data_IF_395802310765
#
_entry.id   IF_395802310765
#
_cell.length_a   1.000
_cell.length_b   1.000
_cell.length_c   1.000
_cell.angle_alpha   90.00
_cell.angle_beta   90.00
_cell.angle_gamma   90.00
#
_symmetry.space_group_name_H-M   'P 1'
#
loop_
_entity.id
_entity.type
_entity.pdbx_description
1 polymer ?
#
# COMPACT_ATOMS: atom_id res chain seq x y z
N UNK A 1 -2.10 -18.37 14.11
CA UNK A 1 -3.64 -18.57 15.05
C UNK A 1 -4.42 -17.70 15.21
N UNK A 2 -3.94 -16.07 15.57
CA UNK A 2 -4.45 -15.20 16.14
C UNK A 2 -5.29 -14.56 15.12
N UNK A 3 -4.75 -14.05 13.60
CA UNK A 3 -5.32 -13.72 12.68
C UNK A 3 -6.07 -14.69 11.73
N UNK A 4 -5.99 -15.68 11.84
CA UNK A 4 -7.28 -16.33 11.15
C UNK A 4 -8.61 -16.29 11.69
N UNK A 5 -8.53 -16.32 13.28
CA UNK A 5 -9.74 -16.01 14.02
C UNK A 5 -10.39 -14.57 13.84
N UNK A 6 -9.48 -13.69 13.96
CA UNK A 6 -10.03 -11.98 13.60
C UNK A 6 -10.66 -12.32 12.08
N UNK A 7 -10.33 -12.83 11.12
CA UNK A 7 -10.32 -13.09 9.83
C UNK A 7 -11.91 -13.54 9.61
N UNK A 8 -11.89 -14.70 10.43
CA UNK A 8 -13.57 -15.98 10.62
C UNK A 8 -14.14 -14.67 11.51
N UNK A 9 -14.02 -13.90 12.39
CA UNK A 9 -15.02 -12.99 13.13
C UNK A 9 -15.43 -11.92 12.12
N UNK A 10 -14.59 -11.85 11.33
CA UNK A 10 -14.61 -10.31 10.63
C UNK A 10 -15.93 -10.89 9.44
N UNK A 11 -15.83 -12.18 8.85
CA UNK A 11 -16.38 -12.89 7.66
C UNK A 11 -17.74 -12.76 8.37
N UNK A 12 -17.65 -13.21 9.63
CA UNK A 12 -18.91 -14.17 10.26
C UNK A 12 -20.55 -13.37 10.13
N UNK A 13 -20.34 -11.82 10.14
CA UNK A 13 -21.60 -11.01 9.74
C UNK A 13 -21.68 -10.98 8.48
N UNK A 14 -20.94 -11.92 7.29
CA UNK A 14 -21.65 -11.49 5.92
C UNK A 14 -21.01 -9.90 5.58
N UNK A 15 -20.05 -9.24 6.29
CA UNK A 15 -20.38 -7.51 5.73
C UNK A 15 -19.82 -8.16 3.72
N UNK A 16 -20.25 -6.75 3.30
CA UNK A 16 -20.38 -6.34 2.17
C UNK A 16 -18.63 -5.52 1.57
N UNK A 17 -18.14 -5.42 2.89
CA UNK A 17 -16.68 -4.56 2.92
C UNK A 17 -16.03 -4.96 3.84
N UNK A 18 -14.80 -5.58 3.90
CA UNK A 18 -13.66 -5.80 4.56
C UNK A 18 -12.98 -4.62 4.47
N UNK A 19 -12.56 -4.12 5.48
CA UNK A 19 -10.97 -2.80 5.66
C UNK A 19 -10.00 -3.76 6.85
N UNK A 20 -8.99 -3.97 6.26
CA UNK A 20 -7.92 -4.83 6.48
C UNK A 20 -6.58 -3.81 6.77
N UNK A 21 -6.79 -2.94 8.22
CA UNK A 21 -5.57 -2.22 8.40
C UNK A 21 -3.81 -3.36 9.00
N UNK A 22 -3.14 -3.00 7.99
CA UNK A 22 -1.71 -3.53 8.18
C UNK A 22 -1.86 -5.18 8.63
N UNK A 23 -2.78 -5.98 8.05
CA UNK A 23 -3.33 -7.43 8.21
C UNK A 23 -2.24 -8.13 8.83
N UNK A 24 -0.89 -7.78 8.13
CA UNK A 24 0.44 -8.55 8.04
C UNK A 24 1.77 -8.04 8.76
N UNK A 25 1.60 -7.18 9.45
CA UNK A 25 2.38 -6.64 10.33
C UNK A 25 2.57 -7.64 11.73
N UNK A 26 4.21 -7.88 11.83
CA UNK A 26 4.84 -8.91 13.07
C UNK A 26 4.73 -9.87 12.46
N UNK A 27 4.19 -10.58 11.23
CA UNK A 27 4.27 -11.99 11.09
C UNK A 27 5.44 -11.97 9.77
N UNK A 28 5.87 -13.60 9.98
CA UNK A 28 7.11 -13.68 8.76
C UNK A 28 6.73 -13.88 7.68
N UNK A 29 7.16 -13.59 6.36
CA UNK A 29 7.02 -13.71 5.05
C UNK A 29 6.47 -14.97 4.60
N UNK A 30 6.23 -16.07 5.53
CA UNK A 30 5.81 -17.15 4.83
C UNK A 30 4.16 -17.31 5.11
N UNK A 31 3.86 -16.91 6.74
CA UNK A 31 2.51 -16.57 7.19
C UNK A 31 1.88 -15.55 6.09
N UNK A 32 2.85 -14.45 6.21
CA UNK A 32 2.18 -13.23 5.51
C UNK A 32 1.38 -13.45 4.18
N UNK A 33 2.35 -14.35 3.44
CA UNK A 33 1.74 -14.63 2.27
C UNK A 33 0.47 -15.69 2.21
N UNK A 34 0.53 -16.62 2.83
CA UNK A 34 -0.30 -17.49 3.49
C UNK A 34 -1.61 -16.67 4.00
N UNK A 35 -1.75 -15.79 4.91
CA UNK A 35 -2.59 -15.13 5.25
C UNK A 35 -3.51 -14.15 4.37
N UNK A 36 -2.42 -13.48 3.58
CA UNK A 36 -3.30 -12.86 2.07
C UNK A 36 -3.81 -13.75 1.28
N UNK A 37 -3.33 -14.86 0.83
CA UNK A 37 -3.87 -15.92 -0.53
C UNK A 37 -5.26 -16.09 0.04
N UNK A 38 -5.50 -16.83 1.49
CA UNK A 38 -6.47 -16.96 2.48
C UNK A 38 -7.56 -15.60 2.30
N UNK A 39 -7.26 -14.13 2.53
CA UNK A 39 -8.29 -13.26 2.44
C UNK A 39 -8.70 -13.11 1.13
N UNK A 40 -8.15 -13.03 -0.09
CA UNK A 40 -8.09 -13.05 -1.52
C UNK A 40 -9.02 -14.36 -1.63
N UNK A 41 -9.15 -15.38 -1.87
CA UNK A 41 -9.51 -16.43 -1.85
C UNK A 41 -11.11 -16.45 -1.36
N UNK A 42 -11.50 -15.96 -0.02
CA UNK A 42 -12.84 -15.25 1.03
C UNK A 42 -12.96 -14.71 0.46
N UNK A 43 -12.86 -13.46 0.03
CA UNK A 43 -13.26 -12.31 -0.73
C UNK A 43 -14.40 -12.60 -2.01
N UNK A 44 -12.73 -13.38 -2.85
CA UNK A 44 -13.75 -13.63 -4.12
C UNK A 44 -14.74 -14.88 -4.39
N UNK A 45 -14.41 -15.83 -3.17
CA UNK A 45 -15.84 -16.91 -2.94
C UNK A 45 -16.83 -16.29 -2.29
N UNK A 46 -16.34 -15.40 -1.43
CA UNK A 46 -17.91 -14.26 -1.02
C UNK A 46 -18.66 -13.40 -1.63
N UNK A 47 -17.93 -12.89 -2.51
CA UNK A 47 -18.25 -11.86 -3.33
C UNK A 47 -18.08 -10.39 -2.55
N UNK A 48 -17.34 -10.43 -1.47
CA UNK A 48 -16.81 -9.53 -0.64
C UNK A 48 -15.95 -8.14 -0.89
N UNK A 49 -16.34 -7.16 -1.18
CA UNK A 49 -14.87 -6.02 -1.29
C UNK A 49 -14.35 -5.87 -0.28
N UNK A 50 -12.32 -5.62 -0.23
CA UNK A 50 -11.71 -5.41 0.91
C UNK A 50 -10.62 -4.33 -0.13
N UNK A 51 -10.78 -3.66 1.20
CA UNK A 51 -9.75 -2.59 1.04
C UNK A 51 -8.44 -2.78 2.24
N UNK A 52 -7.31 -3.30 1.79
CA UNK A 52 -5.98 -3.31 2.47
C UNK A 52 -5.38 -1.93 2.65
N UNK A 53 -5.07 -1.64 3.59
CA UNK A 53 -3.75 -0.39 4.18
C UNK A 53 -2.30 -1.19 4.55
N UNK A 54 -1.77 -1.09 4.01
CA UNK A 54 -0.29 -1.23 4.15
C UNK A 54 0.89 -0.51 3.43
N UNK A 55 1.96 -0.39 4.08
CA UNK A 55 2.95 0.08 3.78
C UNK A 55 4.04 -0.79 2.43
N UNK A 56 3.48 -2.22 2.84
CA UNK A 56 4.13 -2.99 2.38
C UNK A 56 4.14 -2.99 0.39
N UNK A 57 4.38 -2.51 -0.48
CA UNK A 57 4.68 -2.49 -1.94
C UNK A 57 4.33 -3.64 -2.40
N UNK A 58 5.20 -4.73 -1.81
CA UNK A 58 5.12 -6.00 -2.59
C UNK A 58 4.21 -6.57 -2.55
N UNK A 59 3.14 -6.12 -1.40
CA UNK A 59 1.50 -6.88 -1.09
C UNK A 59 0.64 -6.01 -1.79
N UNK A 60 1.11 -4.85 -2.16
CA UNK A 60 -0.30 -4.06 -3.01
C UNK A 60 0.30 -4.74 -4.54
N UNK A 61 1.37 -4.27 -5.22
CA UNK A 61 1.77 -5.15 -6.32
C UNK A 61 1.23 -6.46 -6.83
N UNK A 62 0.94 -7.38 -5.74
CA UNK A 62 0.46 -9.16 -5.44
C UNK A 62 -1.14 -9.35 -5.65
N UNK A 63 -1.50 -8.18 -4.72
CA UNK A 63 -2.73 -8.75 -4.49
C UNK A 63 -3.76 -7.73 -4.72
N UNK A 64 -3.44 -6.28 -5.03
CA UNK A 64 -4.14 -5.49 -5.06
C UNK A 64 -4.38 -5.37 -7.20
N UNK A 65 -6.08 -5.07 -7.07
CA UNK A 65 -6.44 -4.45 -8.71
C UNK A 65 -6.23 -3.19 -8.51
N UNK A 66 -7.01 -2.53 -7.21
CA UNK A 66 -6.40 -0.93 -7.92
C UNK A 66 -5.45 -0.18 -6.49
N UNK A 67 -5.12 0.50 -6.82
CA UNK A 67 -4.81 1.39 -5.53
C UNK A 67 -4.94 2.59 -5.08
N UNK A 68 -5.08 3.16 -4.10
CA UNK A 68 -4.65 4.27 -4.05
C UNK A 68 -3.42 4.99 -3.22
N UNK A 69 -2.83 5.83 -3.48
CA UNK A 69 -1.56 6.03 -3.09
C UNK A 69 -2.14 7.01 -2.38
N UNK A 70 -1.71 7.50 -0.92
CA UNK A 70 -1.89 8.61 0.18
C UNK A 70 -1.14 9.12 0.36
N UNK A 71 -0.98 10.08 0.72
CA UNK A 71 0.47 11.43 1.21
C UNK A 71 -0.26 12.44 2.29
N UNK A 72 -0.06 12.57 3.60
CA UNK A 72 -0.34 13.58 4.11
C UNK A 72 -1.86 13.50 4.72
N UNK A 73 -2.42 12.13 4.77
CA UNK A 73 -3.98 12.22 4.68
C UNK A 73 -4.89 12.25 3.37
N UNK A 74 -4.25 12.86 2.36
CA UNK A 74 -4.78 12.85 1.12
C UNK A 74 -4.88 11.97 0.00
N UNK A 75 -5.66 11.18 -0.58
CA UNK A 75 -5.49 10.62 -1.85
C UNK A 75 -4.90 11.31 -3.18
N UNK A 76 -2.93 11.17 -3.76
CA UNK A 76 -2.87 12.06 -4.48
C UNK A 76 -2.70 11.11 -5.99
N UNK A 77 -2.59 10.23 -5.64
CA UNK A 77 -2.73 8.91 -7.14
C UNK A 77 -3.83 7.67 -6.67
N UNK A 78 -4.17 7.30 -8.12
CA UNK A 78 -5.34 6.35 -8.19
C UNK A 78 -5.36 6.00 -9.23
N UNK A 79 -4.95 4.01 -9.23
CA UNK A 79 -5.33 3.36 -10.62
C UNK A 79 -5.22 2.17 -10.47
N UNK A 80 -5.06 1.33 -11.55
CA UNK A 80 -4.72 -0.04 -11.35
C UNK A 80 -3.12 -0.32 -10.61
N UNK A 81 -3.29 -1.36 -9.90
CA UNK A 81 -1.70 -2.13 -9.74
C UNK A 81 -0.87 -2.00 -10.98
N UNK A 82 -1.02 -2.32 -11.78
CA UNK A 82 -0.06 -2.40 -13.08
C UNK A 82 0.17 -0.86 -13.43
N UNK A 83 -0.91 0.41 -13.81
CA UNK A 83 0.07 1.41 -13.85
C UNK A 83 0.63 2.25 -12.78
N UNK A 84 0.02 2.22 -11.77
CA UNK A 84 0.69 2.49 -10.63
C UNK A 84 2.48 2.09 -10.38
N UNK A 85 2.82 0.85 -10.12
CA UNK A 85 4.09 0.24 -10.76
C UNK A 85 4.92 0.29 -12.35
N UNK A 86 3.82 0.68 -13.34
CA UNK A 86 4.95 0.87 -14.71
C UNK A 86 4.68 2.27 -14.82
N UNK A 87 3.97 2.86 -14.79
CA UNK A 87 3.75 4.58 -15.13
C UNK A 87 3.08 5.23 -14.34
N UNK A 88 3.90 5.73 -12.69
CA UNK A 88 2.97 6.40 -11.69
C UNK A 88 3.18 7.89 -12.66
N UNK A 89 2.22 8.67 -12.27
CA UNK A 89 2.22 10.07 -12.88
C UNK A 89 2.71 11.18 -11.16
N UNK A 90 2.37 10.83 -10.19
CA UNK A 90 2.61 11.53 -9.12
C UNK A 90 4.20 11.49 -8.60
N UNK A 91 4.77 12.95 -8.48
CA UNK A 91 6.30 12.85 -8.11
C UNK A 91 6.80 11.89 -6.58
N UNK A 92 5.50 12.12 -5.73
CA UNK A 92 5.67 10.95 -4.81
C UNK A 92 6.04 9.50 -5.31
N UNK A 93 4.78 9.20 -5.71
CA UNK A 93 4.45 7.92 -6.05
C UNK A 93 5.51 7.10 -6.98
N UNK A 94 6.62 8.12 -7.58
CA UNK A 94 8.05 7.72 -8.29
C UNK A 94 9.05 7.94 -7.53
N UNK A 95 9.10 8.51 -6.23
CA UNK A 95 10.33 8.77 -5.56
C UNK A 95 9.79 7.40 -4.35
N UNK A 96 8.75 6.86 -4.37
CA UNK A 96 8.33 6.06 -2.70
C UNK A 96 8.68 4.34 -3.72
N UNK A 97 8.56 4.48 -5.04
CA UNK A 97 8.26 3.24 -5.85
C UNK A 97 10.41 3.21 -6.34
N UNK A 98 10.83 4.03 -6.56
CA UNK A 98 12.09 3.95 -6.55
C UNK A 98 12.92 3.56 -4.77
N UNK A 99 12.59 4.35 -3.97
CA UNK A 99 12.75 3.58 -2.67
C UNK A 99 12.89 2.22 -2.08
N UNK A 100 12.07 1.55 -3.29
CA UNK A 100 12.37 -0.06 -3.01
C UNK A 100 13.36 -0.20 -3.52
N UNK A 101 14.03 -1.64 -2.64
CA UNK A 101 15.17 -2.13 -3.00
C UNK A 101 15.20 -3.07 -4.13
N UNK A 102 15.45 -3.24 -5.31
CA UNK A 102 15.06 -3.90 -7.00
C UNK A 102 16.13 -5.10 -6.45
N UNK A 103 15.39 -6.48 -6.16
CA UNK A 103 15.92 -7.56 -6.64
C UNK A 103 16.75 -8.24 -7.69
N UNK A 104 16.56 -7.66 -8.91
CA UNK A 104 16.68 -7.45 -10.28
C UNK A 104 18.06 -7.06 -10.82
N UNK A 105 18.23 -5.80 -10.09
CA UNK A 105 18.97 -4.83 -10.54
C UNK A 105 20.55 -4.98 -9.87
N UNK A 106 21.95 -5.06 -10.40
CA UNK A 106 22.67 -5.18 -9.53
C UNK A 106 22.81 -4.28 -8.75
N UNK A 107 23.38 -4.52 -7.30
CA UNK A 107 23.05 -3.90 -6.01
C UNK A 107 23.34 -2.75 -6.10
N UNK A 108 22.76 -1.53 -6.00
CA UNK A 108 22.81 -0.50 -5.84
C UNK A 108 23.22 -0.05 -4.34
N UNK A 109 24.48 0.31 -4.23
CA UNK A 109 25.31 1.03 -3.07
C UNK A 109 24.40 1.85 -2.27
N UNK A 110 23.06 2.79 -2.91
CA UNK A 110 22.05 3.50 -1.83
C UNK A 110 20.99 3.67 -2.72
N UNK A 111 19.40 3.35 -1.99
CA UNK A 111 18.37 4.06 -2.18
C UNK A 111 18.64 5.12 -2.43
N UNK A 112 17.15 5.75 -3.33
CA UNK A 112 17.54 7.30 -3.66
C UNK A 112 16.02 7.64 -2.30
N UNK A 113 16.60 8.08 -1.20
CA UNK A 113 15.36 8.40 -0.10
C UNK A 113 14.57 9.70 -0.64
N UNK A 114 13.35 9.71 -0.24
CA UNK A 114 12.68 10.97 -0.20
C UNK A 114 13.22 11.77 0.74
N UNK A 115 13.75 12.96 -0.30
CA UNK A 115 14.61 14.04 0.63
C UNK A 115 13.40 14.95 1.32
N UNK A 116 14.02 15.52 2.96
CA UNK A 116 12.95 16.15 3.86
C UNK A 116 12.39 15.18 4.64
N UNK A 117 11.62 16.03 5.47
CA UNK A 117 10.34 15.55 6.55
C UNK A 117 9.12 15.69 5.93
N UNK A 118 8.12 14.98 6.40
CA UNK A 118 6.48 14.59 5.69
C UNK A 118 6.27 16.19 6.52
N UNK A 119 5.39 16.35 6.18
CA UNK A 119 4.70 18.15 6.53
C UNK A 119 4.00 17.33 7.73
N UNK A 120 4.19 18.75 8.87
CA UNK A 120 3.22 18.43 9.78
C UNK A 120 1.60 19.03 9.29
N UNK A 121 0.55 17.81 9.66
CA UNK A 121 -0.61 17.43 9.29
C UNK A 121 -1.49 18.78 9.78
N UNK A 122 -1.09 19.73 10.92
CA UNK A 122 -1.75 20.84 11.18
C UNK A 122 -1.62 21.84 10.34
N UNK A 123 -0.50 22.18 10.02
CA UNK A 123 -0.06 23.23 9.03
C UNK A 123 0.55 22.99 7.27
N UNK A 124 -0.61 22.37 6.95
CA UNK A 124 -1.23 21.88 5.23
C UNK A 124 -1.22 23.24 4.95
N UNK A 125 -0.32 23.71 4.05
CA UNK A 125 -0.76 25.05 2.81
C UNK A 125 -1.68 24.65 1.72
N UNK A 126 -2.38 25.33 0.92
CA UNK A 126 -3.08 25.30 -0.08
C UNK A 126 -2.35 24.46 -1.09
N UNK A 127 -2.99 23.58 -1.79
CA UNK A 127 -2.12 23.16 -2.81
C UNK A 127 -1.48 21.53 -2.53
N UNK A 128 -0.79 20.56 -3.31
CA UNK A 128 -0.52 19.54 -3.39
C UNK A 128 0.69 19.33 -1.95
N UNK A 129 0.41 18.98 -0.89
CA UNK A 129 0.56 18.57 0.50
C UNK A 129 2.31 18.45 0.18
N UNK A 130 2.67 17.78 -1.16
CA UNK A 130 4.03 16.95 -1.24
C UNK A 130 4.92 18.23 -1.95
N UNK A 131 4.61 19.65 -2.09
CA UNK A 131 4.91 20.47 -2.74
C UNK A 131 6.70 20.95 -2.10
N UNK A 132 6.69 20.49 -0.90
CA UNK A 132 8.17 21.17 0.01
C UNK A 132 8.72 20.05 -0.78
N UNK A 133 8.40 18.95 -1.09
CA UNK A 133 9.67 17.89 -0.87
C UNK A 133 9.50 17.49 -2.72
N UNK A 134 8.84 18.26 -3.49
CA UNK A 134 8.25 17.76 -4.98
C UNK A 134 9.99 18.14 -5.70
N UNK A 135 10.26 17.26 -6.25
CA UNK A 135 11.90 17.95 -7.37
C UNK A 135 11.38 18.71 -8.57
N UNK A 136 9.80 18.64 -8.80
CA UNK A 136 9.41 19.89 -9.93
C UNK A 136 8.50 20.56 -9.52
N UNK A 137 8.40 21.06 -7.93
CA UNK A 137 8.17 22.50 -7.98
C UNK A 137 8.97 23.82 -7.99
#
# INVERSE_FOLDING_TARGET
MRQRVVIALAISCEPDLIIADEPTTALDVTIQAQILELMKELTKRLGVSMIIITHNLGVVARYADRVNVMYAGKIIETGTAKDIYHNPQHPYTLALLKSIPRMDLARQDKLDPIEGQPPDLTQLDHGCSFRPRCKYS
#
